data_IF_808905598807
#
_entry.id   IF_808905598807
#
_cell.length_a   1.000
_cell.length_b   1.000
_cell.length_c   1.000
_cell.angle_alpha   90.00
_cell.angle_beta   90.00
_cell.angle_gamma   90.00
#
_symmetry.space_group_name_H-M   'P 1'
#
loop_
_entity.id
_entity.type
_entity.pdbx_description
1 polymer ?
#
# COMPACT_ATOMS: atom_id res chain seq x y z
N UNK A 1 3.41 14.87 17.29
CA UNK A 1 2.63 14.21 16.59
C UNK A 1 1.14 15.15 17.44
N UNK A 2 -0.06 15.34 16.47
CA UNK A 2 -0.68 16.45 17.23
C UNK A 2 -2.36 15.39 17.37
N UNK A 3 -2.26 14.00 16.78
CA UNK A 3 -3.38 13.04 17.38
C UNK A 3 -2.67 12.26 18.04
N UNK A 4 -3.69 11.55 19.25
CA UNK A 4 -3.22 10.68 20.35
C UNK A 4 -3.44 9.76 19.31
N UNK A 5 -2.27 8.51 19.23
CA UNK A 5 -1.78 7.31 19.03
C UNK A 5 -1.73 7.43 17.46
N UNK A 6 -1.16 8.79 17.06
CA UNK A 6 -0.83 8.83 15.95
C UNK A 6 0.56 8.81 15.60
N UNK A 7 1.20 8.17 14.48
CA UNK A 7 2.94 8.30 14.61
C UNK A 7 3.18 8.82 12.78
N UNK A 8 4.45 9.31 12.57
CA UNK A 8 4.66 10.08 11.43
C UNK A 8 5.61 9.00 11.01
N UNK A 9 4.70 8.32 9.95
CA UNK A 9 4.99 6.90 9.18
C UNK A 9 5.85 7.00 7.85
N UNK A 10 5.10 8.12 7.59
CA UNK A 10 5.63 8.67 6.29
C UNK A 10 6.98 8.91 5.53
N UNK A 11 7.54 8.10 4.67
CA UNK A 11 8.75 7.69 4.21
C UNK A 11 9.04 8.21 2.76
N UNK A 12 9.43 9.29 2.57
CA UNK A 12 9.71 10.36 1.14
C UNK A 12 10.91 10.74 1.26
N UNK A 13 11.57 10.78 0.17
CA UNK A 13 12.63 11.71 -0.70
C UNK A 13 12.41 12.73 -1.35
N UNK A 14 12.65 13.73 -0.96
CA UNK A 14 12.69 15.10 -2.33
C UNK A 14 13.71 15.48 -2.35
N UNK A 15 14.38 15.10 -3.63
CA UNK A 15 16.29 15.13 -3.95
C UNK A 15 15.85 16.49 -5.00
N UNK A 16 17.21 17.65 -4.72
CA UNK A 16 16.99 18.59 -5.55
C UNK A 16 18.74 18.30 -6.57
N UNK A 17 18.57 18.25 -7.11
CA UNK A 17 20.05 17.67 -8.05
C UNK A 17 20.64 19.32 -8.57
N UNK A 18 22.12 18.91 -9.23
CA UNK A 18 22.90 20.10 -9.83
C UNK A 18 22.22 20.75 -11.16
N UNK A 19 21.28 19.36 -11.49
CA UNK A 19 20.89 19.64 -12.99
C UNK A 19 19.92 20.61 -13.03
N UNK A 20 18.95 21.32 -12.09
CA UNK A 20 18.00 22.20 -11.48
C UNK A 20 16.78 21.00 -12.43
N UNK A 21 16.85 19.77 -11.85
CA UNK A 21 15.95 18.88 -11.36
C UNK A 21 15.66 18.43 -9.98
N UNK A 22 13.98 17.90 -9.78
CA UNK A 22 14.16 17.65 -8.78
C UNK A 22 13.53 16.44 -8.88
N UNK A 23 13.42 15.43 -7.56
CA UNK A 23 13.02 13.81 -7.75
C UNK A 23 11.95 13.61 -6.39
N UNK A 24 11.21 12.81 -6.60
CA UNK A 24 10.85 12.27 -5.35
C UNK A 24 10.59 10.60 -5.38
N UNK A 25 11.19 10.48 -4.46
CA UNK A 25 10.66 8.76 -3.90
C UNK A 25 9.95 8.86 -2.93
N UNK A 26 9.02 7.97 -3.13
CA UNK A 26 8.07 7.60 -1.86
C UNK A 26 8.42 6.14 -1.61
N UNK A 27 9.13 5.34 -0.46
CA UNK A 27 9.26 3.94 -0.09
C UNK A 27 9.14 3.63 1.47
N UNK A 28 9.19 2.57 1.45
CA UNK A 28 8.77 1.54 2.94
C UNK A 28 9.60 1.52 4.01
N UNK A 29 10.88 1.68 3.63
CA UNK A 29 11.91 1.28 4.73
C UNK A 29 11.89 2.43 5.26
N UNK A 30 12.34 2.40 6.74
CA UNK A 30 13.35 3.41 8.03
C UNK A 30 14.29 3.61 7.30
N UNK A 31 15.15 4.58 8.03
CA UNK A 31 16.38 5.42 7.74
C UNK A 31 17.26 4.57 8.93
N UNK A 32 16.75 3.65 8.49
CA UNK A 32 17.84 2.37 9.61
C UNK A 32 18.81 1.03 8.88
N UNK A 33 19.84 0.86 8.76
CA UNK A 33 20.33 -0.40 8.02
C UNK A 33 19.68 -1.67 7.97
N UNK A 34 18.94 -1.95 9.28
CA UNK A 34 18.23 -3.60 9.09
C UNK A 34 17.05 -3.42 8.21
N UNK A 35 16.36 -2.03 8.14
CA UNK A 35 15.12 -2.16 6.82
C UNK A 35 15.50 -2.04 5.54
N UNK A 36 17.24 -1.83 5.52
CA UNK A 36 18.01 -1.70 3.96
C UNK A 36 18.21 -3.19 3.52
N UNK A 37 19.07 -3.95 5.03
CA UNK A 37 19.63 -5.42 3.98
C UNK A 37 18.67 -6.47 4.28
N UNK A 38 17.82 -7.20 5.06
CA UNK A 38 17.32 -8.08 5.02
C UNK A 38 15.62 -8.27 4.82
N UNK A 39 14.84 -6.80 4.85
CA UNK A 39 13.35 -6.90 4.89
C UNK A 39 13.10 -6.67 3.67
N UNK A 40 12.15 -7.38 3.07
CA UNK A 40 11.44 -6.92 1.68
C UNK A 40 10.46 -5.52 1.72
N UNK A 41 11.25 -4.94 0.97
CA UNK A 41 10.52 -3.01 0.85
C UNK A 41 10.33 -2.87 -0.29
N UNK A 42 9.50 -1.67 -0.49
CA UNK A 42 9.45 -1.04 -2.32
C UNK A 42 9.53 0.26 -2.10
N UNK A 43 10.08 0.47 -3.26
CA UNK A 43 10.26 2.40 -3.56
C UNK A 43 9.08 2.50 -4.86
N UNK A 44 8.80 3.72 -4.78
CA UNK A 44 8.57 4.39 -6.11
C UNK A 44 9.39 5.85 -6.28
N UNK A 45 9.67 5.88 -7.35
CA UNK A 45 10.76 7.03 -7.92
C UNK A 45 9.97 7.62 -9.18
N UNK A 46 9.49 9.13 -8.69
CA UNK A 46 9.37 10.10 -10.06
C UNK A 46 10.32 10.17 -11.57
N UNK A 47 10.06 10.30 -12.49
CA UNK A 47 10.62 10.95 -13.26
C UNK A 47 11.48 12.28 -12.78
N UNK A 48 12.67 12.67 -13.48
CA UNK A 48 13.21 13.74 -13.04
C UNK A 48 12.61 15.00 -13.38
N UNK A 49 12.29 16.04 -12.57
CA UNK A 49 11.11 17.03 -12.88
C UNK A 49 11.82 18.19 -13.09
N UNK A 50 11.99 18.51 -13.99
CA UNK A 50 12.36 19.75 -14.46
C UNK A 50 11.72 20.99 -14.02
N UNK A 51 12.83 21.85 -12.92
CA UNK A 51 12.54 23.23 -13.36
C UNK A 51 11.58 24.22 -14.05
N UNK A 52 10.55 24.95 -14.02
CA UNK A 52 10.15 25.73 -14.79
C UNK A 52 10.75 27.10 -15.50
N UNK A 53 10.98 27.65 -16.20
CA UNK A 53 11.62 29.13 -16.85
C UNK A 53 10.81 29.84 -16.03
N UNK A 54 11.16 31.25 -15.57
CA UNK A 54 10.05 32.47 -15.06
C UNK A 54 9.24 33.07 -15.76
N UNK A 55 9.18 32.47 -17.31
CA UNK A 55 8.34 32.63 -18.45
C UNK A 55 7.21 31.52 -18.47
N UNK A 56 7.52 31.00 -17.96
CA UNK A 56 6.86 29.49 -18.26
C UNK A 56 4.79 29.95 -17.67
N UNK A 57 3.57 29.81 -18.60
CA UNK A 57 2.46 29.87 -18.08
C UNK A 57 2.01 29.07 -17.12
N UNK A 58 1.34 29.76 -16.38
CA UNK A 58 0.84 29.44 -15.30
C UNK A 58 -0.10 28.16 -15.37
N UNK A 59 0.26 26.75 -15.21
CA UNK A 59 -0.23 25.54 -15.62
C UNK A 59 -1.84 25.33 -14.82
N UNK A 60 -2.44 25.54 -15.74
CA UNK A 60 -4.16 25.44 -15.03
C UNK A 60 -3.56 23.67 -14.18
N UNK A 61 -4.49 23.75 -12.91
CA UNK A 61 -4.23 22.60 -11.75
C UNK A 61 -5.68 21.85 -12.52
N UNK A 62 -5.05 21.03 -12.94
CA UNK A 62 -6.06 20.00 -13.46
C UNK A 62 -6.85 18.77 -12.22
N UNK A 63 -7.96 18.59 -12.09
CA UNK A 63 -8.61 17.63 -10.77
C UNK A 63 -8.38 16.30 -11.33
N UNK A 64 -8.60 15.79 -12.87
CA UNK A 64 -7.84 14.75 -13.14
C UNK A 64 -6.86 13.97 -12.38
N UNK A 65 -6.93 12.40 -11.70
CA UNK A 65 -5.85 12.02 -11.34
C UNK A 65 -4.72 11.23 -12.07
N UNK A 66 -4.93 11.35 -13.19
CA UNK A 66 -4.04 11.09 -14.24
C UNK A 66 -3.21 12.28 -14.01
N UNK A 67 -3.59 13.18 -14.21
CA UNK A 67 -2.98 14.27 -14.67
C UNK A 67 -1.02 14.77 -13.80
N UNK A 68 -0.43 14.45 -14.09
CA UNK A 68 0.53 14.93 -12.68
C UNK A 68 0.77 16.55 -11.88
N UNK A 69 -0.03 17.35 -12.40
CA UNK A 69 -0.34 18.39 -11.45
C UNK A 69 -1.28 18.35 -10.43
N UNK A 70 -2.00 16.98 -10.38
CA UNK A 70 -3.14 16.92 -9.63
C UNK A 70 -1.94 16.21 -8.52
N UNK A 71 -1.18 15.35 -8.87
CA UNK A 71 -0.36 15.05 -7.93
C UNK A 71 0.88 16.08 -7.37
N UNK A 72 0.80 17.39 -7.52
CA UNK A 72 1.83 17.92 -7.53
C UNK A 72 1.04 19.10 -6.06
N UNK A 73 -0.14 19.53 -6.64
CA UNK A 73 -1.06 20.08 -5.76
C UNK A 73 -1.16 19.45 -4.23
N UNK A 74 -1.23 17.93 -4.34
CA UNK A 74 -2.06 17.22 -3.34
C UNK A 74 -0.50 17.15 -2.44
N UNK A 75 0.97 16.90 -3.42
CA UNK A 75 1.81 16.92 -2.51
C UNK A 75 2.17 18.39 -1.62
N UNK A 76 2.16 19.43 -2.09
CA UNK A 76 1.98 20.15 -1.54
C UNK A 76 1.12 20.74 -0.56
N UNK A 77 0.13 20.43 -0.94
CA UNK A 77 -0.79 20.07 0.40
C UNK A 77 -0.55 19.14 1.26
N UNK A 78 0.08 17.84 1.58
CA UNK A 78 0.70 17.07 1.95
C UNK A 78 1.78 17.93 3.19
N UNK A 79 2.63 18.59 2.18
CA UNK A 79 3.52 19.58 2.90
C UNK A 79 3.16 20.68 4.08
N UNK A 80 2.21 21.13 3.37
CA UNK A 80 1.76 22.26 4.14
C UNK A 80 0.78 22.25 4.90
N UNK A 81 0.21 20.87 4.94
CA UNK A 81 -0.36 20.35 6.28
C UNK A 81 0.57 20.26 8.03
N UNK A 82 2.38 20.26 7.50
CA UNK A 82 3.13 20.34 8.27
C UNK A 82 2.53 21.36 9.64
N UNK A 83 2.28 21.98 8.66
CA UNK A 83 2.42 23.81 8.94
C UNK A 83 0.97 24.17 9.78
N UNK A 84 -0.10 23.83 9.66
CA UNK A 84 -1.35 24.31 9.56
C UNK A 84 -1.51 24.43 11.13
N UNK A 85 -1.22 23.53 11.88
CA UNK A 85 -1.20 23.76 13.91
C UNK A 85 -0.06 23.85 14.12
N UNK A 86 1.43 24.05 13.44
CA UNK A 86 2.86 24.23 13.96
C UNK A 86 3.06 25.78 14.07
N UNK A 87 3.21 26.12 15.30
CA UNK A 87 4.20 27.63 15.49
C UNK A 87 5.24 27.78 14.52
N UNK A 88 6.00 26.58 14.39
CA UNK A 88 7.21 26.55 13.31
C UNK A 88 6.74 26.16 12.01
N UNK A 89 7.35 26.71 11.15
CA UNK A 89 7.02 26.38 9.09
C UNK A 89 7.81 25.67 9.18
N UNK A 90 8.16 24.20 9.31
CA UNK A 90 8.56 22.72 9.43
C UNK A 90 8.94 22.46 7.46
N UNK A 91 7.78 22.73 6.65
CA UNK A 91 8.05 22.67 5.31
C UNK A 91 7.48 23.30 4.33
N UNK A 92 7.41 24.89 5.12
CA UNK A 92 7.17 25.90 4.23
C UNK A 92 8.23 26.23 3.14
N UNK A 93 9.45 25.76 3.55
CA UNK A 93 10.75 26.35 2.77
C UNK A 93 11.25 25.16 1.93
N UNK A 94 10.83 23.91 2.06
CA UNK A 94 10.87 23.07 1.17
C UNK A 94 9.73 23.00 0.03
N UNK A 95 7.94 23.67 0.68
CA UNK A 95 7.11 23.15 -0.11
C UNK A 95 7.50 24.50 -1.13
N UNK A 96 8.05 25.61 -1.10
CA UNK A 96 8.37 26.82 -1.95
C UNK A 96 9.61 26.68 -2.75
N UNK A 97 10.15 25.54 -2.25
CA UNK A 97 11.25 25.09 -3.12
C UNK A 97 10.40 24.15 -4.36
N UNK A 98 10.27 23.28 -4.22
CA UNK A 98 9.67 22.47 -5.03
C UNK A 98 8.42 23.03 -5.62
N UNK A 99 8.20 24.00 -5.55
CA UNK A 99 6.92 24.97 -6.31
C UNK A 99 7.27 25.17 -7.61
N UNK A 100 8.45 25.59 -8.41
CA UNK A 100 8.99 25.59 -9.55
C UNK A 100 9.04 24.38 -10.49
N UNK A 101 9.04 23.29 -9.79
CA UNK A 101 9.42 22.41 -10.77
C UNK A 101 8.05 21.74 -11.62
N UNK A 102 8.32 21.06 -12.59
CA UNK A 102 7.29 20.86 -13.29
C UNK A 102 6.94 19.00 -13.41
N UNK A 103 5.33 18.65 -12.90
CA UNK A 103 5.28 17.21 -12.78
C UNK A 103 4.43 17.34 -13.49
N UNK A 104 4.22 17.81 -14.64
CA UNK A 104 3.71 16.90 -15.74
C UNK A 104 4.08 15.67 -16.36
N UNK A 105 5.08 15.20 -15.95
CA UNK A 105 5.79 14.01 -16.45
C UNK A 105 5.27 12.68 -15.47
N UNK A 106 4.72 12.99 -14.30
CA UNK A 106 4.25 11.77 -13.35
C UNK A 106 3.17 11.46 -13.85
N UNK A 107 3.23 10.10 -13.53
CA UNK A 107 2.40 8.97 -14.04
C UNK A 107 1.55 8.07 -12.59
N UNK A 108 1.46 8.80 -11.59
CA UNK A 108 1.36 8.20 -10.44
C UNK A 108 -0.02 8.90 -9.76
N UNK A 109 -1.31 9.01 -8.91
CA UNK A 109 -1.68 9.61 -8.30
C UNK A 109 -0.98 9.11 -6.41
N UNK A 110 -0.91 10.65 -5.56
CA UNK A 110 -0.78 10.94 -4.42
C UNK A 110 -2.24 10.32 -3.60
N UNK A 111 -1.64 9.37 -2.79
CA UNK A 111 -2.27 8.53 -1.61
C UNK A 111 -1.56 9.06 -0.20
N UNK A 112 -2.19 9.62 0.60
CA UNK A 112 -1.82 10.30 1.79
C UNK A 112 -2.93 10.43 2.85
N UNK A 113 -2.02 10.31 4.01
CA UNK A 113 -3.00 10.62 5.59
C UNK A 113 -2.15 11.61 5.75
N UNK A 114 -3.04 12.85 6.36
CA UNK A 114 -2.58 13.75 7.75
C UNK A 114 -3.10 13.82 9.26
N UNK A 115 -2.74 13.64 10.27
CA UNK A 115 -3.72 13.66 11.23
C UNK A 115 -4.57 15.13 11.37
N UNK A 116 -5.72 14.93 12.10
CA UNK A 116 -7.00 15.38 11.74
C UNK A 116 -8.50 15.19 11.86
N UNK A 117 -9.03 16.29 11.41
CA UNK A 117 -10.02 15.80 11.30
C UNK A 117 -10.84 16.61 10.12
N UNK A 118 -11.24 15.78 9.10
CA UNK A 118 -11.61 15.88 7.83
C UNK A 118 -13.34 16.01 6.90
N UNK A 119 -13.65 17.14 6.53
CA UNK A 119 -14.79 16.99 5.77
C UNK A 119 -14.92 16.43 4.42
N UNK A 120 -15.46 15.52 4.29
CA UNK A 120 -14.86 14.50 3.28
C UNK A 120 -16.02 14.86 1.88
N UNK A 121 -17.51 15.71 2.31
CA UNK A 121 -18.42 16.45 1.19
C UNK A 121 -17.87 17.88 0.83
N UNK A 122 -16.53 18.39 1.47
CA UNK A 122 -16.68 19.85 1.16
C UNK A 122 -15.91 20.28 0.32
N UNK A 123 -15.20 21.26 0.14
CA UNK A 123 -14.46 22.02 -1.26
C UNK A 123 -13.51 21.35 -1.10
N UNK A 124 -12.90 20.91 -0.27
CA UNK A 124 -11.70 20.61 -0.12
C UNK A 124 -11.01 20.30 -1.62
N UNK A 125 -9.35 20.88 -2.57
CA UNK A 125 -9.63 19.81 -3.88
C UNK A 125 -8.96 18.57 -3.53
N UNK A 126 -8.32 18.37 -2.13
CA UNK A 126 -7.69 17.77 -1.57
C UNK A 126 -8.29 16.83 -0.45
N UNK A 127 -8.24 15.25 -0.62
CA UNK A 127 -8.59 14.35 0.21
C UNK A 127 -7.59 13.67 1.39
N UNK A 128 -7.63 13.15 2.63
CA UNK A 128 -6.98 12.28 3.13
C UNK A 128 -7.22 10.57 3.19
N UNK A 129 -6.36 9.91 3.57
CA UNK A 129 -6.75 8.33 3.94
C UNK A 129 -7.65 7.61 2.97
N UNK A 130 -8.75 6.79 3.71
CA UNK A 130 -9.87 6.03 2.73
C UNK A 130 -10.46 7.10 1.34
N UNK A 131 -11.01 8.48 1.98
CA UNK A 131 -11.43 8.99 1.20
C UNK A 131 -10.68 9.34 0.12
N UNK A 132 -9.61 9.40 0.08
CA UNK A 132 -8.81 9.90 -0.89
C UNK A 132 -8.49 8.93 -2.03
N UNK A 133 -8.42 7.76 -1.23
CA UNK A 133 -8.00 6.51 -2.40
C UNK A 133 -9.46 6.19 -2.82
N UNK A 134 -10.44 6.24 -2.19
CA UNK A 134 -11.91 6.24 -2.73
C UNK A 134 -12.01 7.02 -4.68
N UNK A 135 -12.00 8.20 -3.97
CA UNK A 135 -11.87 9.23 -4.81
C UNK A 135 -10.91 9.12 -6.35
N UNK A 136 -9.68 8.77 -6.48
CA UNK A 136 -8.87 8.39 -6.88
C UNK A 136 -9.45 6.97 -7.96
N UNK A 137 -9.97 6.27 -6.69
CA UNK A 137 -10.38 4.52 -7.68
C UNK A 137 -11.20 4.86 -8.45
N UNK A 138 -12.18 5.95 -8.26
CA UNK A 138 -13.12 6.20 -9.37
C UNK A 138 -13.08 6.79 -10.42
N UNK A 139 -11.51 6.56 -10.74
CA UNK A 139 -11.10 7.11 -12.10
C UNK A 139 -9.98 6.07 -12.47
N UNK A 140 -10.51 5.13 -11.33
CA UNK A 140 -9.51 3.61 -12.46
C UNK A 140 -10.30 2.87 -13.60
N UNK A 141 -10.30 2.83 -14.71
CA UNK A 141 -11.10 1.68 -15.33
C UNK A 141 -10.52 0.54 -14.76
N UNK A 142 -11.19 -0.90 -14.65
CA UNK A 142 -11.18 -2.21 -14.19
C UNK A 142 -11.78 -3.07 -15.50
N UNK A 143 -11.09 -4.02 -15.73
CA UNK A 143 -11.58 -5.03 -16.72
C UNK A 143 -12.52 -6.43 -15.73
N UNK A 144 -13.95 -6.53 -16.76
CA UNK A 144 -14.49 -7.29 -16.13
C UNK A 144 -13.76 -8.76 -16.75
N UNK A 145 -13.08 -9.35 -16.36
CA UNK A 145 -12.90 -11.01 -16.34
C UNK A 145 -13.62 -11.93 -16.07
N UNK A 146 -13.88 -13.19 -16.79
CA UNK A 146 -15.21 -14.31 -16.60
C UNK A 146 -14.57 -14.94 -15.23
N UNK A 147 -13.85 -14.76 -14.60
CA UNK A 147 -13.31 -15.38 -13.22
C UNK A 147 -12.98 -14.24 -11.84
N UNK A 148 -13.55 -14.26 -10.83
CA UNK A 148 -13.60 -13.22 -9.73
C UNK A 148 -12.30 -12.61 -9.35
N UNK A 149 -12.24 -11.34 -9.46
CA UNK A 149 -11.15 -10.26 -9.29
C UNK A 149 -10.48 -10.33 -7.45
N UNK A 150 -9.69 -10.31 -7.38
CA UNK A 150 -8.93 -10.17 -6.02
C UNK A 150 -8.19 -9.00 -5.26
N UNK A 151 -7.94 -8.41 -4.44
CA UNK A 151 -7.52 -7.82 -4.37
C UNK A 151 -7.26 -8.32 -2.66
N UNK A 152 -5.28 -7.97 -2.49
CA UNK A 152 -4.65 -8.56 -2.27
C UNK A 152 -3.96 -7.13 -1.49
N UNK A 153 -4.04 -7.42 -0.03
CA UNK A 153 -3.71 -6.53 1.14
C UNK A 153 -2.39 -7.20 1.38
N UNK A 154 -1.48 -6.48 1.21
CA UNK A 154 0.22 -7.00 2.32
C UNK A 154 0.46 -5.61 3.13
N UNK A 155 0.70 -6.00 4.22
CA UNK A 155 0.76 -4.55 5.86
C UNK A 155 2.17 -5.62 6.53
N UNK A 156 2.83 -4.64 7.16
CA UNK A 156 3.60 -5.32 8.01
C UNK A 156 2.99 -5.43 9.44
N UNK A 157 2.12 -4.29 9.86
CA UNK A 157 1.17 -4.22 11.14
C UNK A 157 -0.33 -4.16 10.57
N UNK A 158 -1.46 -4.43 11.84
CA UNK A 158 -2.74 -4.91 11.75
C UNK A 158 -3.21 -4.30 13.48
N UNK A 159 -3.65 -2.88 13.28
CA UNK A 159 -4.25 -2.45 14.79
C UNK A 159 -5.26 -3.30 15.08
N UNK A 160 -5.84 -2.66 16.90
CA UNK A 160 -6.59 -2.81 16.54
C UNK A 160 -8.24 -2.30 16.00
N UNK A 161 -8.73 -2.80 15.10
CA UNK A 161 -9.97 -2.31 14.16
C UNK A 161 -11.57 -2.35 14.76
N UNK A 162 -11.49 -3.14 16.05
CA UNK A 162 -12.99 -3.35 16.27
C UNK A 162 -13.36 -5.14 16.79
N UNK A 163 -14.52 -4.90 18.03
CA UNK A 163 -14.82 -6.35 17.86
C UNK A 163 -15.58 -6.63 17.18
N UNK A 164 -15.86 -6.02 15.71
CA UNK A 164 -16.85 -6.46 14.79
C UNK A 164 -16.28 -6.26 12.96
N UNK A 165 -16.42 -6.52 12.28
CA UNK A 165 -15.46 -6.35 11.03
C UNK A 165 -16.15 -4.87 10.55
N UNK A 166 -17.28 -3.75 10.85
CA UNK A 166 -18.03 -3.28 10.74
C UNK A 166 -17.02 -2.09 9.85
N UNK A 167 -15.63 -1.49 10.61
CA UNK A 167 -14.58 -0.82 9.88
C UNK A 167 -14.27 -1.45 8.20
N UNK A 168 -13.99 -2.83 8.78
CA UNK A 168 -13.41 -2.93 7.35
C UNK A 168 -14.11 -3.32 6.29
N UNK A 169 -15.64 -3.68 6.64
CA UNK A 169 -16.58 -4.15 5.32
C UNK A 169 -16.96 -2.73 5.00
N UNK A 170 -17.66 -1.78 5.94
CA UNK A 170 -18.49 -0.51 5.94
C UNK A 170 -17.39 0.64 5.14
N UNK A 171 -16.27 0.61 5.29
CA UNK A 171 -15.65 1.97 5.23
C UNK A 171 -14.42 1.54 4.24
N UNK A 172 -13.47 0.76 4.67
CA UNK A 172 -12.02 0.06 4.29
C UNK A 172 -12.05 -0.71 2.55
N UNK A 173 -12.94 -1.43 2.99
CA UNK A 173 -12.82 -2.68 1.60
C UNK A 173 -14.65 -1.90 0.74
N UNK A 174 -14.98 -0.89 1.20
CA UNK A 174 -15.90 -0.28 0.13
C UNK A 174 -14.92 0.65 -0.34
N UNK A 175 -14.10 1.67 -0.01
CA UNK A 175 -13.11 2.48 -0.64
C UNK A 175 -12.30 1.66 -1.29
N UNK A 176 -12.09 0.93 -1.10
CA UNK A 176 -11.01 -0.52 -2.32
C UNK A 176 -11.82 -1.19 -3.09
N UNK A 177 -12.97 -1.34 -3.10
CA UNK A 177 -13.76 -2.08 -4.23
C UNK A 177 -14.41 -0.93 -4.97
N UNK A 178 -14.38 0.76 -4.73
CA UNK A 178 -14.57 1.77 -5.72
C UNK A 178 -14.04 1.78 -7.22
N UNK A 179 -14.49 1.79 -8.11
CA UNK A 179 -14.52 1.63 -9.33
C UNK A 179 -14.69 2.86 -10.15
N UNK A 180 -14.12 3.28 -11.86
CA UNK A 180 -14.81 4.22 -12.60
C UNK A 180 -16.36 3.87 -13.08
N UNK A 181 -17.56 4.48 -12.95
CA UNK A 181 -18.53 4.28 -13.79
C UNK A 181 -19.54 2.91 -12.59
N UNK A 182 -19.16 2.51 -11.27
CA UNK A 182 -19.64 1.84 -10.43
C UNK A 182 -20.97 1.71 -10.71
N UNK A 183 -22.31 2.55 -11.38
CA UNK A 183 -23.40 2.87 -11.34
C UNK A 183 -24.17 1.75 -12.42
N UNK A 184 -23.48 1.60 -13.37
CA UNK A 184 -23.45 1.65 -15.65
C UNK A 184 -23.34 0.11 -15.44
N UNK A 185 -21.88 -0.61 -14.72
CA UNK A 185 -21.91 -1.97 -15.05
C UNK A 185 -21.62 -2.57 -13.84
N UNK A 186 -22.78 -3.94 -14.11
CA UNK A 186 -22.49 -4.60 -12.90
C UNK A 186 -21.00 -5.42 -12.69
N UNK A 187 -19.88 -4.45 -12.10
CA UNK A 187 -18.58 -5.02 -12.15
C UNK A 187 -18.78 -6.14 -10.93
N UNK A 188 -18.17 -6.94 -11.15
CA UNK A 188 -17.93 -8.15 -10.23
C UNK A 188 -17.37 -7.63 -8.89
N UNK A 189 -18.11 -7.89 -7.75
CA UNK A 189 -17.09 -7.94 -6.42
C UNK A 189 -15.90 -8.50 -6.48
N UNK A 190 -14.98 -8.05 -6.04
CA UNK A 190 -13.46 -8.57 -5.21
C UNK A 190 -13.21 -9.28 -4.26
N UNK A 191 -13.00 -10.65 -3.92
CA UNK A 191 -12.42 -11.20 -3.08
C UNK A 191 -11.00 -10.43 -2.24
N UNK A 192 -11.48 -10.19 -1.17
CA UNK A 192 -10.08 -9.66 -0.49
C UNK A 192 -9.17 -10.80 0.06
N UNK A 193 -7.93 -10.56 0.18
CA UNK A 193 -6.64 -11.31 0.91
C UNK A 193 -6.33 -10.61 1.77
N UNK A 194 -5.63 -10.56 2.82
CA UNK A 194 -4.42 -9.95 3.57
C UNK A 194 -3.34 -11.29 4.26
N UNK A 195 -2.29 -10.29 3.40
CA UNK A 195 -0.85 -11.25 3.50
C UNK A 195 -0.33 -10.69 4.76
N UNK A 196 -0.30 -11.52 5.66
CA UNK A 196 0.72 -11.33 7.29
C UNK A 196 1.59 -12.56 7.40
N UNK A 197 2.96 -12.01 7.65
CA UNK A 197 3.80 -13.63 8.11
C UNK A 197 2.93 -14.50 9.26
N UNK A 198 3.33 -15.77 9.33
CA UNK A 198 3.37 -16.56 10.12
C UNK A 198 3.88 -16.79 11.23
N UNK A 199 4.23 -17.55 12.22
CA UNK A 199 5.02 -18.09 13.61
C UNK A 199 6.45 -18.38 11.98
N UNK A 200 6.00 -19.47 11.77
CA UNK A 200 7.16 -20.79 10.87
C UNK A 200 8.22 -19.16 10.20
N UNK A 201 7.28 -18.41 9.32
CA UNK A 201 7.95 -17.59 8.14
C UNK A 201 8.57 -16.73 9.24
N UNK A 202 8.24 -15.91 10.40
CA UNK A 202 9.22 -15.17 10.91
C UNK A 202 10.60 -15.88 11.21
N UNK A 203 10.49 -17.14 12.23
CA UNK A 203 11.34 -17.98 12.33
C UNK A 203 12.45 -18.55 11.45
N UNK A 204 11.92 -18.76 10.22
CA UNK A 204 13.11 -18.82 9.15
C UNK A 204 13.28 -17.50 8.18
N UNK A 205 12.31 -16.63 8.92
CA UNK A 205 13.42 -15.52 7.82
C UNK A 205 14.88 -14.88 8.28
N UNK A 206 15.53 -14.11 6.74
CA UNK A 206 16.80 -13.97 7.07
C UNK A 206 17.06 -13.19 8.46
N UNK A 207 16.45 -12.76 9.17
CA UNK A 207 16.96 -12.24 10.69
C UNK A 207 16.52 -13.28 11.20
N UNK A 208 15.84 -14.42 11.23
CA UNK A 208 15.24 -15.34 12.47
C UNK A 208 14.01 -14.08 12.67
N UNK A 209 14.10 -14.56 14.34
CA UNK A 209 13.12 -13.85 14.79
C UNK A 209 13.35 -12.01 15.24
N UNK A 210 14.91 -11.45 15.19
CA UNK A 210 14.39 -9.99 14.61
C UNK A 210 13.46 -9.36 13.60
N UNK A 211 13.48 -9.98 12.57
CA UNK A 211 12.46 -9.47 11.52
C UNK A 211 11.01 -8.98 12.65
N UNK A 212 10.78 -10.16 13.26
CA UNK A 212 9.62 -10.42 13.95
C UNK A 212 9.38 -8.70 14.99
N UNK A 213 10.60 -7.85 14.64
CA UNK A 213 10.11 -6.45 15.52
C UNK A 213 9.75 -5.58 15.11
N UNK A 214 9.81 -6.09 13.36
CA UNK A 214 9.22 -4.59 12.42
C UNK A 214 7.50 -4.86 11.61
N UNK A 215 7.33 -6.49 12.82
CA UNK A 215 6.09 -6.74 12.43
C UNK A 215 4.95 -7.10 13.29
N UNK A 216 3.76 -6.47 13.21
CA UNK A 216 2.58 -6.23 14.24
C UNK A 216 1.86 -6.65 14.34
N UNK A 217 1.04 -7.53 15.10
CA UNK A 217 -0.30 -7.56 15.58
C UNK A 217 -0.56 -7.87 16.96
N UNK A 218 -1.94 -7.77 17.39
CA UNK A 218 -1.88 -7.96 18.92
C UNK A 218 -3.25 -8.89 18.91
N UNK A 219 -3.20 -10.39 19.44
CA UNK A 219 -4.30 -11.29 19.67
C UNK A 219 -4.93 -11.72 20.68
N UNK A 220 -4.14 -11.48 21.97
CA UNK A 220 -4.37 -11.32 23.21
C UNK A 220 -5.49 -10.99 24.06
N UNK A 221 -6.04 -9.69 23.67
CA UNK A 221 -7.06 -8.82 24.37
C UNK A 221 -8.38 -9.44 24.14
N UNK A 222 -9.34 -9.88 24.61
CA UNK A 222 -11.29 -9.99 24.19
C UNK A 222 -11.42 -9.51 23.41
N UNK A 223 -11.05 -8.33 22.90
CA UNK A 223 -11.36 -7.67 21.47
C UNK A 223 -10.45 -8.20 20.10
N UNK A 224 -9.19 -8.26 20.65
CA UNK A 224 -8.17 -8.78 19.79
C UNK A 224 -8.86 -10.29 19.32
N UNK A 225 -8.87 -11.00 20.05
CA UNK A 225 -9.20 -12.49 19.78
C UNK A 225 -10.74 -12.53 18.78
N UNK A 226 -12.05 -11.39 19.55
CA UNK A 226 -12.92 -11.30 18.26
C UNK A 226 -12.72 -10.70 16.79
N UNK A 227 -11.79 -9.87 17.02
CA UNK A 227 -11.08 -9.49 15.70
C UNK A 227 -10.42 -10.64 15.07
N UNK A 228 -9.88 -11.46 15.52
CA UNK A 228 -8.99 -12.33 14.66
C UNK A 228 -10.08 -13.56 14.00
N UNK A 229 -11.53 -13.60 14.86
CA UNK A 229 -12.65 -14.29 14.40
C UNK A 229 -12.93 -14.07 12.61
N UNK A 230 -13.01 -12.57 12.53
CA UNK A 230 -13.21 -12.41 10.85
C UNK A 230 -12.06 -11.78 10.23
N UNK A 231 -10.74 -11.75 10.99
CA UNK A 231 -9.80 -11.49 9.96
C UNK A 231 -9.34 -12.74 9.73
N UNK A 232 -8.97 -14.00 10.25
CA UNK A 232 -8.44 -15.13 9.48
C UNK A 232 -8.93 -15.67 8.85
N UNK A 233 -9.95 -15.69 8.14
CA UNK A 233 -10.83 -16.20 6.89
C UNK A 233 -9.88 -15.48 5.87
N UNK A 234 -9.53 -13.98 6.15
CA UNK A 234 -8.70 -13.18 5.21
C UNK A 234 -6.97 -13.65 4.63
N UNK A 235 -6.27 -14.17 6.02
CA UNK A 235 -4.94 -14.51 6.26
C UNK A 235 -5.12 -15.25 5.22
N UNK A 236 -3.56 -14.52 4.73
CA UNK A 236 -2.86 -15.54 3.51
C UNK A 236 -1.25 -15.54 4.25
N UNK A 237 -0.67 -16.85 3.92
CA UNK A 237 0.90 -16.71 4.23
C UNK A 237 1.94 -16.06 3.23
N UNK A 238 2.87 -15.07 3.74
CA UNK A 238 3.74 -14.38 3.17
C UNK A 238 4.93 -15.64 2.05
N UNK A 239 5.48 -16.61 2.58
CA UNK A 239 6.21 -17.44 2.01
C UNK A 239 5.17 -18.51 1.30
N UNK A 240 4.27 -19.01 1.88
CA UNK A 240 3.32 -19.71 1.54
C UNK A 240 4.08 -21.69 1.33
N UNK A 241 5.24 -21.55 2.36
CA UNK A 241 5.60 -22.61 1.95
C UNK A 241 5.94 -23.37 3.38
N UNK A 242 5.24 -23.77 4.23
CA UNK A 242 5.10 -24.36 5.16
C UNK A 242 4.41 -25.69 5.48
N UNK A 243 4.18 -25.92 6.27
CA UNK A 243 3.72 -27.56 6.63
C UNK A 243 2.56 -28.18 5.79
N UNK A 244 1.81 -27.10 5.64
CA UNK A 244 0.12 -27.62 4.86
C UNK A 244 0.44 -28.37 3.81
N UNK A 245 -0.45 -29.58 3.42
CA UNK A 245 0.01 -30.15 2.24
C UNK A 245 -0.71 -29.85 1.36
N UNK A 246 0.89 -30.05 0.45
CA UNK A 246 0.93 -29.33 -1.31
C UNK A 246 -0.43 -29.58 -2.24
N UNK A 247 -1.15 -30.29 -1.60
CA UNK A 247 -2.72 -30.90 -1.94
C UNK A 247 -3.00 -30.09 -3.62
N UNK A 248 -3.60 -29.10 -3.07
CA UNK A 248 -4.11 -28.09 -3.98
C UNK A 248 -3.31 -27.22 -4.93
N UNK A 249 -2.06 -27.65 -5.21
CA UNK A 249 -1.39 -27.02 -6.50
C UNK A 249 -0.46 -27.17 -7.22
N UNK A 250 -1.11 -28.83 -7.80
CA UNK A 250 -0.36 -29.40 -8.82
C UNK A 250 -0.33 -28.69 -10.33
N UNK A 251 -1.15 -28.11 -10.43
CA UNK A 251 -1.82 -27.76 -11.61
C UNK A 251 -1.45 -26.20 -12.12
N UNK A 252 -1.33 -25.57 -10.75
CA UNK A 252 -1.06 -23.74 -11.12
C UNK A 252 0.67 -23.61 -11.24
N UNK A 253 0.39 -22.68 -11.96
CA UNK A 253 2.42 -21.85 -11.79
C UNK A 253 2.42 -21.43 -10.72
N UNK A 254 3.78 -22.01 -9.99
CA UNK A 254 3.92 -21.47 -8.73
C UNK A 254 4.78 -20.04 -9.19
N UNK A 255 4.66 -19.02 -9.41
CA UNK A 255 5.35 -17.41 -9.66
C UNK A 255 6.12 -17.14 -8.38
N UNK A 256 7.41 -17.09 -7.79
CA UNK A 256 8.52 -16.59 -7.17
C UNK A 256 8.79 -15.53 -7.19
N UNK A 257 8.36 -14.79 -6.46
CA UNK A 257 8.76 -13.34 -6.10
C UNK A 257 10.67 -13.41 -5.85
N UNK A 258 11.31 -14.29 -5.12
CA UNK A 258 12.30 -14.25 -4.96
C UNK A 258 12.89 -13.75 -3.37
N UNK A 259 11.70 -13.50 -2.57
CA UNK A 259 11.94 -12.65 -1.62
C UNK A 259 10.97 -13.89 -0.30
N UNK A 260 10.82 -15.26 -0.44
CA UNK A 260 10.44 -15.10 0.54
C UNK A 260 10.59 -15.41 1.95
N UNK A 261 12.17 -15.18 2.17
CA UNK A 261 12.62 -15.11 3.05
C UNK A 261 13.37 -13.80 4.07
N UNK A 262 12.90 -12.84 3.33
CA UNK A 262 13.06 -11.48 3.43
C UNK A 262 11.65 -11.06 4.09
N UNK A 263 11.65 -10.82 5.48
CA UNK A 263 10.29 -10.48 5.92
C UNK A 263 9.91 -9.20 5.45
N UNK A 264 8.41 -9.12 5.38
CA UNK A 264 8.07 -7.96 4.99
C UNK A 264 7.61 -6.88 5.43
N UNK A 265 8.29 -5.54 5.47
CA UNK A 265 7.78 -4.20 5.98
C UNK A 265 7.55 -3.32 4.71
N UNK A 266 7.20 -3.80 3.64
CA UNK A 266 6.73 -3.06 2.33
C UNK A 266 4.81 -2.97 2.89
N UNK A 267 4.06 -2.18 2.33
CA UNK A 267 3.00 -2.54 2.67
C UNK A 267 2.35 -2.50 1.20
N UNK A 268 1.48 -3.12 0.67
CA UNK A 268 0.92 -2.88 -0.82
C UNK A 268 -0.42 -3.20 -0.71
N UNK A 269 -0.99 -3.02 -1.89
CA UNK A 269 -2.73 -3.16 -1.85
C UNK A 269 -2.43 -3.04 -3.46
N UNK A 270 -3.26 -4.19 -3.91
CA UNK A 270 -2.84 -4.30 -5.32
C UNK A 270 -4.54 -5.17 -5.85
N UNK A 271 -5.11 -4.98 -6.50
CA UNK A 271 -6.10 -5.26 -7.51
C UNK A 271 -5.88 -6.29 -8.78
N UNK A 272 -5.89 -7.68 -8.61
CA UNK A 272 -6.10 -8.16 -9.66
C UNK A 272 -7.09 -8.38 -10.79
N UNK A 273 -7.22 -8.33 -11.83
CA UNK A 273 -8.40 -8.39 -12.66
C UNK A 273 -8.59 -9.71 -12.49
N UNK A 274 -8.41 -10.60 -12.16
CA UNK A 274 -8.92 -12.45 -12.09
C UNK A 274 -8.74 -13.21 -11.16
N UNK A 275 -9.25 -14.25 -10.72
CA UNK A 275 -8.56 -15.36 -10.22
C UNK A 275 -7.08 -16.11 -10.80
N UNK A 276 -6.72 -16.03 -11.89
CA UNK A 276 -5.70 -16.11 -12.31
C UNK A 276 -4.36 -15.18 -11.65
N UNK A 277 -4.83 -14.43 -11.93
CA UNK A 277 -3.52 -12.88 -11.30
C UNK A 277 -2.94 -12.30 -12.80
N UNK A 278 -3.44 -12.87 -14.16
CA UNK A 278 -2.51 -12.66 -15.03
C UNK A 278 -2.50 -11.19 -15.65
N UNK A 279 -3.29 -9.76 -14.63
CA UNK A 279 -3.63 -8.57 -15.34
C UNK A 279 -3.79 -7.97 -13.90
N UNK A 280 -2.97 -6.70 -13.53
CA UNK A 280 -3.40 -5.77 -12.20
C UNK A 280 -4.05 -4.58 -13.08
N UNK A 281 -5.24 -4.54 -12.06
CA UNK A 281 -6.21 -2.86 -12.62
C UNK A 281 -5.30 -2.25 -11.48
N UNK A 282 -4.96 -2.19 -10.64
CA UNK A 282 -3.96 -0.71 -9.69
C UNK A 282 -3.16 -1.74 -8.75
N UNK A 283 -1.96 -0.95 -8.52
CA UNK A 283 -1.11 -1.14 -7.42
C UNK A 283 -1.05 0.85 -6.47
N UNK A 284 -1.06 -0.23 -4.94
CA UNK A 284 -1.06 1.24 -4.75
C UNK A 284 0.35 0.46 -3.42
N UNK A 285 1.42 1.32 -3.14
CA UNK A 285 2.76 1.14 -2.77
C UNK A 285 2.45 2.31 -1.71
N UNK A 286 2.63 2.11 -0.21
CA UNK A 286 2.16 3.09 0.73
C UNK A 286 2.96 3.01 2.41
N UNK A 287 3.17 3.64 2.72
CA UNK A 287 3.37 3.50 4.47
C UNK A 287 2.37 3.10 5.09
N UNK A 288 1.14 3.36 4.94
CA UNK A 288 0.09 2.08 5.37
C UNK A 288 -0.37 1.38 5.88
N UNK A 289 -0.09 0.64 7.07
CA UNK A 289 -0.70 -0.46 7.75
C UNK A 289 -2.21 -0.29 7.66
N UNK A 290 -2.90 -1.68 8.19
CA UNK A 290 -4.36 -1.92 8.36
C UNK A 290 -4.59 -1.39 9.32
N UNK A 291 -5.06 -0.29 9.74
CA UNK A 291 -5.02 0.57 10.95
C UNK A 291 -6.20 1.92 10.43
N UNK A 292 -7.00 2.26 11.53
CA UNK A 292 -7.96 3.63 11.75
C UNK A 292 -7.17 3.94 11.31
N UNK A 293 -5.90 4.36 12.59
CA UNK A 293 -5.03 5.87 12.37
C UNK A 293 -4.04 5.70 11.49
N UNK A 294 -3.71 5.62 10.14
CA UNK A 294 -3.54 5.50 8.81
C UNK A 294 -4.44 5.44 7.78
N UNK A 295 -5.50 5.04 7.66
CA UNK A 295 -6.31 4.91 7.09
C UNK A 295 -7.31 6.05 7.55
N UNK A 296 -7.85 6.33 8.43
CA UNK A 296 -8.73 7.05 9.06
C UNK A 296 -9.98 5.88 9.55
N UNK A 297 -11.09 6.80 10.26
CA UNK A 297 -12.28 6.10 11.11
C UNK A 297 -13.41 6.16 9.94
N UNK A 298 -14.57 5.44 10.16
CA UNK A 298 -16.07 5.55 9.69
C UNK A 298 -16.04 7.25 9.75
N UNK A 299 -16.85 7.70 8.98
CA UNK A 299 -17.64 8.87 9.17
C UNK A 299 -18.45 9.02 9.82
N UNK A 300 -18.79 10.27 10.73
CA UNK A 300 -19.09 10.74 11.94
C UNK A 300 -20.72 11.63 11.45
N UNK A 301 -21.76 11.37 12.07
CA UNK A 301 -22.94 12.19 11.73
C UNK A 301 -22.70 13.24 10.85
N UNK A 302 -22.07 14.15 11.83
CA UNK A 302 -21.39 15.58 10.69
C UNK A 302 -20.32 15.62 9.68
N UNK A 303 -19.96 14.24 8.81
CA UNK A 303 -19.50 14.33 7.48
C UNK A 303 -18.13 14.21 8.11
N UNK A 304 -17.69 13.96 9.00
CA UNK A 304 -15.95 13.99 9.35
C UNK A 304 -15.10 12.85 9.72
N UNK A 305 -14.32 12.93 8.63
CA UNK A 305 -13.13 11.70 8.76
C UNK A 305 -12.31 11.93 10.21
N UNK A 306 -12.05 11.19 10.94
CA UNK A 306 -10.71 11.37 11.74
C UNK A 306 -9.51 10.61 11.33
N UNK A 307 -8.51 11.03 10.95
CA UNK A 307 -7.16 10.39 10.83
C UNK A 307 -6.29 10.59 11.86
N UNK A 308 -5.09 9.71 12.25
CA UNK A 308 -4.20 10.14 13.45
C UNK A 308 -3.29 10.00 12.77
N UNK A 309 -2.34 9.69 11.70
CA UNK A 309 -1.08 9.27 11.63
C UNK A 309 -0.59 10.35 9.87
N UNK A 310 0.60 10.54 9.93
CA UNK A 310 0.99 10.82 8.73
C UNK A 310 1.47 9.59 8.01
N UNK A 311 0.80 9.16 6.87
CA UNK A 311 1.12 8.77 5.61
C UNK A 311 1.33 8.76 4.52
N UNK A 312 1.84 8.36 3.37
CA UNK A 312 2.35 8.54 2.22
C UNK A 312 2.51 6.99 1.10
N UNK A 313 2.06 7.31 0.08
CA UNK A 313 1.88 6.40 -0.92
C UNK A 313 1.88 6.98 -2.25
N UNK A 314 1.72 5.83 -3.58
CA UNK A 314 1.62 6.15 -4.79
C UNK A 314 0.47 4.95 -5.18
N UNK A 315 -0.47 5.08 -5.83
CA UNK A 315 -1.20 4.46 -7.37
C UNK A 315 -1.28 4.99 -8.46
N UNK A 316 -0.70 3.64 -8.78
CA UNK A 316 -0.73 3.29 -10.09
C UNK A 316 -1.80 2.36 -10.99
N UNK A 317 -2.27 2.97 -12.13
CA UNK A 317 -3.13 1.52 -12.63
C UNK A 317 -2.62 2.35 -14.34
N UNK A 318 -3.14 0.82 -15.26
CA UNK A 318 -2.67 1.52 -17.15
C UNK A 318 -2.82 2.30 -17.40
N UNK A 319 -4.26 2.95 -17.02
CA UNK A 319 -4.77 4.20 -18.53
C UNK A 319 -3.83 5.33 -18.00
N UNK A 320 -2.86 5.21 -16.97
CA UNK A 320 -1.87 6.03 -16.89
C UNK A 320 -0.49 6.44 -17.96
N UNK A 321 -0.39 5.02 -18.89
CA UNK A 321 0.51 5.12 -19.57
C UNK A 321 0.00 5.08 -20.84
N UNK A 322 -0.80 4.83 -20.92
CA UNK A 322 -1.78 4.98 -22.48
C UNK A 322 -3.41 3.90 -22.58
N UNK A 323 -4.36 4.18 -23.21
CA UNK A 323 -5.77 3.49 -23.69
C UNK A 323 -5.72 2.20 -23.61
N UNK A 324 -4.44 1.23 -24.51
CA UNK A 324 -4.55 -0.12 -24.00
C UNK A 324 -3.00 -0.45 -23.55
N UNK A 325 -2.87 -0.11 -22.57
CA UNK A 325 -1.80 -0.33 -21.06
C UNK A 325 -2.52 -1.29 -20.51
N UNK A 326 -1.37 -2.26 -20.56
CA UNK A 326 -1.90 -3.35 -19.33
C UNK A 326 -0.43 -3.63 -18.37
N UNK A 327 -1.08 -3.91 -16.94
CA UNK A 327 -0.12 -4.07 -16.13
C UNK A 327 0.16 -5.71 -16.01
N UNK A 328 1.01 -6.45 -16.01
CA UNK A 328 1.38 -7.70 -15.53
C UNK A 328 2.18 -8.12 -14.28
N UNK A 329 1.97 -9.15 -13.21
CA UNK A 329 3.04 -9.30 -12.31
C UNK A 329 3.98 -9.86 -13.06
N UNK A 330 5.54 -9.42 -12.49
CA UNK A 330 6.82 -9.94 -13.03
C UNK A 330 7.29 -10.26 -11.60
N UNK A 331 7.99 -11.65 -11.94
CA UNK A 331 8.74 -12.26 -10.89
C UNK A 331 10.30 -12.51 -11.48
N UNK A 332 11.05 -12.32 -10.14
CA UNK A 332 12.63 -12.34 -10.19
C UNK A 332 13.67 -11.39 -11.25
N UNK A 333 12.50 -10.82 -12.42
CA UNK A 333 12.66 -9.89 -13.29
C UNK A 333 11.80 -8.43 -13.23
N UNK A 334 12.66 -7.29 -13.81
CA UNK A 334 11.59 -6.37 -13.98
C UNK A 334 11.04 -5.89 -15.01
N UNK A 335 11.36 -6.35 -15.94
CA UNK A 335 10.12 -6.08 -17.14
C UNK A 335 9.65 -7.62 -17.81
N UNK A 336 8.27 -7.09 -18.31
CA UNK A 336 8.05 -8.56 -18.56
C UNK A 336 8.88 -9.16 -19.88
N UNK A 337 8.55 -10.20 -20.27
CA UNK A 337 9.53 -11.11 -21.38
C UNK A 337 8.67 -10.34 -22.41
N UNK A 338 10.01 -9.97 -23.65
CA UNK A 338 9.34 -9.40 -24.79
C UNK A 338 8.36 -10.36 -25.83
N UNK A 339 7.97 -11.53 -25.37
CA UNK A 339 7.30 -12.08 -25.99
C UNK A 339 5.26 -12.08 -25.75
N UNK A 340 5.10 -10.89 -24.76
CA UNK A 340 4.07 -10.64 -24.85
C UNK A 340 3.69 -9.47 -25.82
N UNK A 341 3.04 -10.04 -26.80
CA UNK A 341 2.01 -9.57 -27.77
C UNK A 341 2.26 -8.46 -28.61
N UNK A 342 3.48 -8.82 -29.89
CA UNK A 342 4.06 -7.16 -30.44
C UNK A 342 2.88 -7.09 -31.91
N UNK A 343 1.95 -7.99 -31.42
CA UNK A 343 0.77 -8.46 -33.07
C UNK A 343 -0.09 -7.46 -32.51
N UNK A 344 -0.61 -6.90 -31.02
CA UNK A 344 -1.82 -6.14 -30.83
C UNK A 344 -1.19 -4.84 -30.53
N UNK A 345 -0.11 -3.91 -30.62
CA UNK A 345 0.00 -2.65 -29.89
C UNK A 345 -0.08 -2.39 -28.46
N UNK A 346 -0.18 -3.38 -27.57
CA UNK A 346 -0.93 -3.17 -26.36
C UNK A 346 0.70 -2.53 -25.72
N UNK A 347 0.55 -1.69 -24.45
CA UNK A 347 1.86 -1.25 -24.15
C UNK A 347 1.90 -2.22 -22.39
N UNK A 348 2.52 -2.95 -22.51
CA UNK A 348 2.89 -4.26 -21.07
C UNK A 348 3.75 -3.38 -20.82
N UNK A 349 3.28 -3.31 -18.91
CA UNK A 349 4.13 -2.78 -17.85
C UNK A 349 4.15 -3.67 -16.96
N UNK A 350 5.57 -4.09 -16.82
CA UNK A 350 5.29 -5.21 -15.44
C UNK A 350 5.26 -4.30 -14.12
N UNK A 351 4.87 -5.01 -13.35
CA UNK A 351 4.69 -5.04 -11.81
C UNK A 351 5.71 -6.10 -11.21
N UNK A 352 6.53 -5.40 -10.47
CA UNK A 352 7.65 -6.75 -9.47
C UNK A 352 7.32 -6.83 -8.44
N UNK A 353 6.09 -7.91 -8.45
CA UNK A 353 5.59 -8.24 -6.83
C UNK A 353 6.56 -8.59 -5.65
N UNK A 354 6.29 -8.06 -4.50
CA UNK A 354 6.74 -8.47 -3.77
C UNK A 354 6.66 -9.59 -2.90
N UNK A 355 5.47 -10.64 -3.22
CA UNK A 355 5.09 -11.91 -2.60
C UNK A 355 5.20 -12.63 -3.93
N UNK A 356 5.26 -13.84 -3.67
CA UNK A 356 4.17 -15.11 -4.96
C UNK A 356 3.13 -15.28 -4.78
N UNK A 357 2.84 -15.71 -6.19
CA UNK A 357 1.53 -16.38 -6.54
C UNK A 357 1.13 -17.98 -6.81
N UNK A 358 0.55 -18.50 -7.02
CA UNK A 358 -0.57 -18.25 -5.52
C UNK A 358 -0.27 -17.65 -4.31
N UNK A 359 -1.33 -16.94 -3.78
CA UNK A 359 -0.91 -16.75 -2.88
C UNK A 359 -2.02 -17.67 -1.22
N UNK A 360 -1.05 -18.13 -0.50
CA UNK A 360 -2.01 -19.22 0.46
C UNK A 360 -2.24 -18.92 1.71
N UNK A 361 -4.11 -19.17 1.62
CA UNK A 361 -4.28 -18.84 2.79
C UNK A 361 -4.03 -19.74 4.18
N UNK A 362 -4.45 -19.04 5.33
CA UNK A 362 -3.92 -19.71 6.34
C UNK A 362 -4.86 -20.69 6.46
N UNK A 363 -3.74 -22.29 6.90
CA UNK A 363 -5.02 -23.44 7.59
C UNK A 363 -5.65 -22.72 9.13
N UNK A 364 -6.65 -24.07 9.92
CA UNK A 364 -6.88 -23.67 10.66
C UNK A 364 -6.41 -23.41 11.88
N UNK A 365 -5.00 -24.48 12.13
CA UNK A 365 -4.30 -24.05 12.60
C UNK A 365 -2.83 -23.00 13.02
N UNK A 366 -3.02 -21.99 12.24
CA UNK A 366 -2.42 -21.36 11.63
C UNK A 366 -2.43 -19.77 11.98
N UNK A 367 -1.77 -19.67 13.31
CA UNK A 367 -1.63 -18.02 13.99
C UNK A 367 -0.67 -17.07 12.88
N UNK A 368 -1.33 -15.73 13.10
CA UNK A 368 -0.04 -14.88 12.49
C UNK A 368 1.01 -14.48 13.39
N UNK A 369 1.94 -13.83 13.04
CA UNK A 369 3.31 -13.51 14.13
C UNK A 369 2.46 -12.74 15.39
N UNK A 370 2.88 -12.91 16.30
CA UNK A 370 2.71 -11.57 17.50
C UNK A 370 3.81 -12.04 18.14
N UNK A 371 4.68 -11.06 18.45
CA UNK A 371 5.32 -10.53 19.02
C UNK A 371 5.20 -10.65 20.84
N UNK A 372 3.64 -10.62 21.00
CA UNK A 372 3.49 -10.34 22.02
C UNK A 372 3.04 -11.83 22.81
N UNK A 373 3.17 -12.91 21.82
CA UNK A 373 3.46 -14.36 21.98
C UNK A 373 4.70 -14.85 22.27
N UNK A 374 5.01 -16.10 23.52
CA UNK A 374 6.21 -16.53 23.51
C UNK A 374 6.26 -17.41 22.34
N UNK A 375 7.11 -17.97 22.15
CA UNK A 375 8.07 -18.76 20.81
C UNK A 375 8.82 -19.67 20.96
N UNK A 376 8.78 -20.76 21.52
CA UNK A 376 9.63 -21.77 22.13
C UNK A 376 10.40 -22.29 21.17
N UNK A 377 10.34 -22.82 20.14
CA UNK A 377 11.23 -23.21 18.99
C UNK A 377 12.21 -22.06 18.50
N UNK A 378 13.77 -22.44 18.28
CA UNK A 378 14.60 -22.05 17.87
C UNK A 378 14.06 -21.61 16.28
N UNK A 379 14.51 -20.19 16.34
CA UNK A 379 14.79 -19.78 14.65
C UNK A 379 16.32 -20.66 14.29
N UNK A 380 16.73 -20.17 12.62
CA UNK A 380 17.76 -20.96 12.19
C UNK A 380 19.13 -20.49 12.80
N UNK A 381 19.14 -19.18 13.42
CA UNK A 381 20.14 -19.17 14.41
C UNK A 381 20.02 -20.13 15.50
N UNK A 382 19.30 -20.62 16.25
CA UNK A 382 19.27 -20.88 17.49
C UNK A 382 19.03 -20.27 18.37
N UNK A 383 17.93 -19.24 17.70
CA UNK A 383 17.19 -18.24 19.07
C UNK A 383 16.35 -18.35 19.35
N UNK A 384 15.92 -18.19 20.53
CA UNK A 384 14.62 -18.06 21.16
C UNK A 384 13.65 -16.73 21.09
N UNK A 385 12.53 -16.41 21.00
CA UNK A 385 11.88 -15.17 21.20
C UNK A 385 10.57 -15.42 22.36
N UNK A 386 11.21 -14.75 23.43
CA UNK A 386 10.41 -14.66 24.48
C UNK A 386 9.89 -13.81 24.57
N UNK A 387 8.43 -13.62 24.95
CA UNK A 387 7.47 -12.60 24.27
C UNK A 387 7.77 -10.89 25.17
N UNK A 388 7.44 -9.74 24.17
CA UNK A 388 7.80 -8.63 24.90
C UNK A 388 6.29 -8.53 25.86
N UNK A 389 7.18 -8.10 26.92
CA UNK A 389 6.53 -7.29 28.03
C UNK A 389 6.33 -5.68 27.76
N UNK A 390 5.27 -5.17 26.96
CA UNK A 390 4.82 -4.01 26.79
C UNK A 390 3.93 -3.60 27.76
#
# INVERSE_FOLDING_TARGET
>A
MPEMFGTHHSKMFVLFRHDETAQIIIHTANITEFDWTNMTQGLWRSPLLKKLSKNSPETSVSNDHSDGSKFKLDLLNYLKAYDNKSRKKICEGLSKKLEPYDFSSIRAALVASVPGKHVIHGLSRTLWGWARLQDILRSVDVKNCSSKPEIIIQVSSIATLGTTNEWLEKTFFKALKSVKNDSKDKVTEPEFKVIFPTNDEIRRSLNGYDSGNAIHIKIHTPAQQKQMQYLKPLLCCWAGDGTTPRELASNSRNSDAGRKRAAPHIKTYIRFSDSKKETIDWVLLTSANLSRQAWGDSINAAGIQRICSYEIGVLVWPSLYGTRAKFVPTFQIDKPSLNVDQENNEIVIGIRMPYGLPVISYGDDIEPWCASSAHTEPDWMGRFFNSFQI
#
